data_IF_262193482152
#
_entry.id   IF_262193482152
#
_cell.length_a   1.000
_cell.length_b   1.000
_cell.length_c   1.000
_cell.angle_alpha   90.00
_cell.angle_beta   90.00
_cell.angle_gamma   90.00
#
_symmetry.space_group_name_H-M   'P 1'
#
loop_
_entity.id
_entity.type
_entity.pdbx_description
1 polymer ?
#
# COMPACT_ATOMS: atom_id res chain seq x y z
N UNK A 1 -13.92 0.10 -2.23
CA UNK A 1 -13.09 -1.15 -2.37
C UNK A 1 -12.06 -0.60 -3.50
N UNK A 2 -10.93 -1.49 -3.32
CA UNK A 2 -9.57 -1.03 -4.08
C UNK A 2 -9.84 -1.91 -5.79
N UNK A 3 -9.15 -1.78 -6.49
CA UNK A 3 -9.36 -2.52 -7.44
C UNK A 3 -8.54 -3.86 -7.81
N UNK A 4 -8.79 -4.32 -8.78
CA UNK A 4 -8.12 -5.67 -9.07
C UNK A 4 -6.68 -5.50 -9.28
N UNK A 5 -5.50 -5.59 -8.90
CA UNK A 5 -4.45 -5.43 -9.23
C UNK A 5 -4.18 -6.16 -10.69
N UNK A 6 -3.40 -5.48 -11.12
CA UNK A 6 -2.66 -5.91 -12.70
C UNK A 6 -1.65 -6.94 -12.29
N UNK A 7 -0.66 -6.87 -11.45
CA UNK A 7 0.62 -7.73 -10.55
C UNK A 7 -0.29 -8.75 -9.51
N UNK A 8 0.07 -10.46 -9.75
CA UNK A 8 -0.32 -11.01 -8.83
C UNK A 8 0.14 -10.88 -7.45
N UNK A 9 -0.57 -11.36 -5.96
CA UNK A 9 0.05 -11.17 -4.93
C UNK A 9 1.51 -11.47 -5.10
N UNK A 10 1.64 -13.11 -5.59
CA UNK A 10 3.13 -13.32 -5.76
C UNK A 10 4.21 -12.73 -6.40
N UNK A 11 3.80 -11.51 -7.46
CA UNK A 11 4.57 -10.41 -8.21
C UNK A 11 4.52 -9.56 -7.51
N UNK A 12 3.91 -8.90 -6.69
CA UNK A 12 3.93 -8.03 -5.71
C UNK A 12 5.07 -8.47 -4.48
N UNK A 13 4.69 -9.48 -3.81
CA UNK A 13 5.53 -10.09 -3.03
C UNK A 13 7.11 -9.92 -3.24
N UNK A 14 7.36 -10.42 -4.10
CA UNK A 14 8.92 -10.82 -4.74
C UNK A 14 9.56 -9.19 -4.97
N UNK A 15 8.80 -8.40 -5.81
CA UNK A 15 9.12 -6.98 -6.05
C UNK A 15 9.37 -6.53 -4.45
N UNK A 16 8.79 -6.51 -3.54
CA UNK A 16 9.25 -6.03 -2.16
C UNK A 16 10.47 -6.89 -1.79
N UNK A 17 10.80 -7.83 -1.91
CA UNK A 17 12.08 -8.74 -1.40
C UNK A 17 13.40 -8.15 -1.98
N UNK A 18 13.24 -7.39 -2.67
CA UNK A 18 13.93 -6.87 -4.07
C UNK A 18 14.30 -5.50 -3.59
N UNK A 19 13.49 -4.86 -2.32
CA UNK A 19 13.67 -3.52 -1.82
C UNK A 19 14.68 -3.34 -0.98
N UNK A 20 16.07 -2.83 -0.87
CA UNK A 20 17.12 -2.78 0.19
C UNK A 20 16.53 -2.43 1.31
N UNK A 21 15.45 -2.34 1.49
CA UNK A 21 15.12 -1.15 3.19
C UNK A 21 13.96 -2.51 3.61
N UNK A 22 14.01 -3.76 2.49
CA UNK A 22 12.77 -4.76 3.45
C UNK A 22 13.79 -5.59 3.65
N UNK A 23 13.66 -5.93 5.04
CA UNK A 23 13.81 -7.17 5.61
C UNK A 23 13.11 -8.35 5.49
N UNK A 24 11.84 -8.44 5.86
CA UNK A 24 10.48 -9.57 5.71
C UNK A 24 9.62 -9.18 4.78
N UNK A 25 9.06 -10.04 4.50
CA UNK A 25 7.47 -9.57 3.36
C UNK A 25 6.92 -10.77 4.24
N UNK A 26 5.74 -10.21 4.60
CA UNK A 26 4.39 -11.11 4.93
C UNK A 26 3.57 -11.66 4.06
N UNK A 27 3.39 -12.79 3.43
CA UNK A 27 1.86 -12.81 2.27
C UNK A 27 0.44 -12.86 3.08
N UNK A 28 -0.30 -12.65 2.21
CA UNK A 28 -1.61 -13.30 3.00
C UNK A 28 -2.34 -12.47 4.37
N UNK A 29 -1.77 -11.10 4.19
CA UNK A 29 -2.34 -10.39 5.40
C UNK A 29 -4.00 -9.83 5.57
N UNK A 30 -4.40 -9.86 6.38
CA UNK A 30 -5.64 -9.32 5.73
C UNK A 30 -5.71 -7.94 6.21
N UNK A 31 -6.86 -7.23 5.57
CA UNK A 31 -6.70 -5.94 5.03
C UNK A 31 -6.92 -4.76 6.43
N UNK A 32 -7.24 -5.33 7.52
CA UNK A 32 -7.10 -4.59 8.59
C UNK A 32 -6.03 -5.26 9.88
N UNK A 33 -4.84 -4.64 10.00
CA UNK A 33 -4.22 -5.69 11.22
C UNK A 33 -4.60 -5.95 12.34
N UNK A 34 -5.01 -7.09 13.27
CA UNK A 34 -5.33 -7.27 14.43
C UNK A 34 -4.17 -6.81 15.27
N UNK A 35 -4.83 -6.58 16.78
CA UNK A 35 -3.99 -6.42 17.57
C UNK A 35 -2.87 -7.74 18.30
N UNK A 36 -3.36 -8.95 17.93
CA UNK A 36 -2.83 -9.96 18.20
C UNK A 36 -2.06 -10.10 17.31
N UNK A 37 -2.37 -9.87 16.14
CA UNK A 37 -1.07 -9.99 14.84
C UNK A 37 0.37 -8.92 15.12
N UNK A 38 0.04 -7.89 15.54
CA UNK A 38 0.98 -7.13 16.19
C UNK A 38 1.79 -7.34 17.10
N UNK A 39 0.85 -7.95 17.97
CA UNK A 39 1.86 -8.74 19.42
C UNK A 39 2.44 -9.79 18.97
N UNK A 40 2.30 -10.84 18.09
CA UNK A 40 3.03 -11.79 17.81
C UNK A 40 4.04 -11.49 16.89
N UNK A 41 4.26 -10.47 16.22
CA UNK A 41 4.85 -9.91 15.20
C UNK A 41 6.02 -8.67 15.81
N UNK A 42 5.58 -8.58 16.96
CA UNK A 42 6.26 -8.08 17.89
C UNK A 42 6.29 -6.35 17.44
N UNK A 43 5.39 -5.67 16.20
CA UNK A 43 5.33 -4.62 15.77
C UNK A 43 5.18 -3.03 16.70
N UNK A 44 6.19 -2.27 17.03
CA UNK A 44 6.36 -1.22 17.92
C UNK A 44 5.27 0.02 17.10
N UNK A 45 5.52 -0.08 15.23
CA UNK A 45 4.69 0.87 14.77
C UNK A 45 4.72 0.79 13.60
N UNK A 46 3.88 1.50 13.29
CA UNK A 46 2.88 0.78 11.48
C UNK A 46 3.26 2.34 10.55
N UNK A 47 3.77 2.07 9.80
CA UNK A 47 5.01 3.50 8.61
C UNK A 47 3.39 3.24 7.20
N UNK A 48 2.66 4.33 7.41
CA UNK A 48 1.89 4.97 5.93
C UNK A 48 1.91 6.12 5.71
N UNK A 49 1.16 6.98 5.37
CA UNK A 49 0.68 8.55 4.63
C UNK A 49 -0.17 9.01 5.83
N UNK A 50 -0.19 10.01 5.87
CA UNK A 50 -0.64 10.24 7.17
C UNK A 50 -2.41 10.99 6.56
N UNK A 51 -2.51 10.52 5.50
CA UNK A 51 -4.17 10.59 4.92
C UNK A 51 -4.89 9.58 5.48
N UNK A 52 -6.24 10.44 5.75
CA UNK A 52 -7.35 8.81 6.62
C UNK A 52 -7.24 8.35 5.29
N UNK A 53 -7.37 6.75 5.81
CA UNK A 53 -7.82 5.53 4.95
C UNK A 53 -9.38 5.57 4.95
N UNK A 54 -10.21 6.07 4.17
CA UNK A 54 -11.43 5.49 4.60
C UNK A 54 -11.78 4.41 4.17
N UNK A 55 -12.41 3.67 4.85
CA UNK A 55 -13.24 2.37 4.37
C UNK A 55 -14.77 2.98 4.06
N UNK A 56 -14.84 1.56 4.19
CA UNK A 56 -16.64 2.18 2.95
C UNK A 56 -18.01 2.00 4.49
N UNK A 57 -17.28 2.06 5.83
CA UNK A 57 -18.44 2.29 6.68
C UNK A 57 -17.71 4.00 7.25
N UNK A 58 -16.60 4.31 6.28
CA UNK A 58 -16.49 6.49 6.77
C UNK A 58 -15.68 6.11 7.76
N UNK A 59 -14.90 4.80 7.87
CA UNK A 59 -14.09 5.11 9.64
C UNK A 59 -12.58 5.18 8.61
N UNK A 60 -11.47 6.05 9.53
CA UNK A 60 -10.07 5.92 9.18
C UNK A 60 -9.81 4.61 9.57
N UNK A 61 -8.71 3.38 8.71
CA UNK A 61 -8.60 2.48 9.03
C UNK A 61 -7.53 2.24 9.87
N UNK A 62 -6.83 3.28 10.32
CA UNK A 62 -5.38 3.43 11.02
C UNK A 62 -6.36 4.69 12.45
N UNK A 63 -6.90 4.90 12.75
CA UNK A 63 -7.74 5.61 13.62
C UNK A 63 -6.79 5.66 14.87
N UNK A 64 -7.27 4.06 15.44
CA UNK A 64 -6.96 3.61 16.70
C UNK A 64 -5.00 3.39 16.97
N UNK A 65 -4.47 2.98 15.71
CA UNK A 65 -3.03 3.40 15.71
C UNK A 65 -2.16 5.28 15.79
N UNK A 66 -3.55 5.91 15.16
CA UNK A 66 -3.11 7.37 15.30
C UNK A 66 -2.71 7.31 16.65
N UNK A 67 -4.07 7.20 17.41
CA UNK A 67 -4.40 7.18 18.80
C UNK A 67 -3.33 6.87 19.77
N UNK A 68 -2.89 5.84 19.42
CA UNK A 68 -2.11 4.78 20.23
C UNK A 68 -0.52 5.31 20.56
N UNK A 69 -0.49 6.63 19.44
CA UNK A 69 0.81 7.03 19.26
C UNK A 69 1.55 5.79 18.47
N UNK A 70 0.90 4.95 17.82
CA UNK A 70 1.84 3.80 16.75
C UNK A 70 1.89 4.31 15.39
N UNK A 71 1.89 5.23 14.93
CA UNK A 71 1.86 5.50 13.62
C UNK A 71 3.03 6.49 13.28
N UNK A 72 3.79 5.82 11.94
CA UNK A 72 4.85 7.19 11.66
C UNK A 72 4.36 7.40 10.18
N UNK A 73 4.21 8.74 10.28
CA UNK A 73 3.61 9.40 9.32
C UNK A 73 4.76 9.74 7.82
N UNK A 74 4.28 8.48 6.47
CA UNK A 74 5.74 8.75 5.41
C UNK A 74 4.89 10.01 4.70
N UNK A 75 6.12 10.60 4.22
CA UNK A 75 5.69 10.96 2.58
C UNK A 75 5.15 10.40 1.70
N UNK A 76 4.78 10.84 0.50
CA UNK A 76 4.19 10.14 -0.48
C UNK A 76 5.73 11.02 -1.42
N UNK A 77 5.74 10.17 -2.91
CA UNK A 77 7.03 10.37 -3.52
C UNK A 77 6.58 11.83 -4.75
N UNK A 78 6.74 12.92 -4.74
CA UNK A 78 5.94 13.21 -6.27
C UNK A 78 6.64 12.68 -7.33
N UNK A 79 5.46 13.24 -8.33
CA UNK A 79 5.61 12.83 -9.54
C UNK A 79 5.42 11.24 -10.41
N UNK A 80 5.38 10.45 -9.48
CA UNK A 80 5.04 9.09 -9.12
C UNK A 80 3.83 8.48 -8.77
N UNK A 81 3.13 7.39 -9.13
CA UNK A 81 2.03 6.43 -8.84
C UNK A 81 1.57 5.23 -9.62
N UNK A 82 1.41 4.37 -8.76
CA UNK A 82 0.67 3.36 -10.16
C UNK A 82 -0.78 3.79 -11.17
N UNK A 83 -1.18 4.95 -10.71
CA UNK A 83 -2.15 5.15 -11.57
C UNK A 83 -1.53 5.98 -12.84
N UNK A 84 -0.16 7.17 -12.23
CA UNK A 84 0.27 7.45 -13.46
C UNK A 84 1.48 6.52 -14.61
N UNK A 85 1.66 5.67 -14.22
CA UNK A 85 2.12 4.57 -14.57
C UNK A 85 0.92 4.06 -15.75
N UNK A 86 0.26 3.47 -15.31
CA UNK A 86 -1.05 2.91 -16.05
C UNK A 86 -1.34 3.95 -17.37
N UNK A 87 -1.62 4.86 -16.70
CA UNK A 87 -2.17 6.75 -17.68
C UNK A 87 -0.97 6.31 -18.71
N UNK A 88 0.24 6.49 -18.23
CA UNK A 88 1.29 6.74 -19.21
C UNK A 88 1.64 5.68 -20.39
N UNK A 89 1.13 4.49 -20.13
CA UNK A 89 1.03 3.24 -20.99
C UNK A 89 -0.28 3.68 -21.51
N UNK A 90 -1.27 3.63 -21.00
CA UNK A 90 -2.53 3.56 -22.08
C UNK A 90 -2.61 5.26 -23.20
N UNK A 91 -1.85 6.06 -22.66
CA UNK A 91 -1.79 7.14 -23.69
C UNK A 91 -1.06 7.03 -24.55
N UNK A 92 0.10 5.93 -24.82
CA UNK A 92 1.58 5.57 -25.18
C UNK A 92 0.56 4.38 -26.60
N UNK A 93 -0.11 3.42 -25.76
CA UNK A 93 -0.77 2.72 -26.49
C UNK A 93 -2.20 2.95 -27.50
N UNK A 94 -2.46 3.87 -27.49
CA UNK A 94 -3.88 4.85 -28.13
C UNK A 94 -3.13 5.97 -28.96
N UNK A 95 -2.05 6.30 -28.80
CA UNK A 95 -1.38 7.34 -29.93
C UNK A 95 -0.35 6.31 -31.22
N UNK A 96 -0.19 5.13 -30.66
CA UNK A 96 0.49 4.10 -31.58
C UNK A 96 -0.62 3.39 -32.53
N UNK A 97 -1.64 3.80 -32.19
CA UNK A 97 -2.85 3.07 -33.02
C UNK A 97 -3.60 3.73 -33.79
N UNK A 98 -3.16 4.96 -33.91
CA UNK A 98 -3.88 5.81 -34.63
C UNK A 98 -2.72 6.60 -35.70
N UNK A 99 -1.43 5.97 -35.93
CA UNK A 99 -1.16 5.37 -36.88
C UNK A 99 -0.99 4.37 -37.94
#
# INVERSE_FOLDING_TARGET
>A
MKRVPVQSEQQRCEALRHCPYVDEVCPNLPFTLPKRFMQQMQIDFVAHDDAPYVTTGGTDLYHKYKQANMMLATKRADGISTTDIINRIIKKFKNDAIE
#
